data_IF_901356314851
#
_entry.id   IF_901356314851
#
_cell.length_a   1.000
_cell.length_b   1.000
_cell.length_c   1.000
_cell.angle_alpha   90.00
_cell.angle_beta   90.00
_cell.angle_gamma   90.00
#
_symmetry.space_group_name_H-M   'P 1'
#
loop_
_entity.id
_entity.type
_entity.pdbx_description
1 polymer ?
#
# COMPACT_ATOMS: atom_id res chain seq x y z
N UNK A 1 2.57 -2.81 23.51
CA UNK A 1 4.11 -2.18 22.38
C UNK A 1 4.61 -1.34 23.21
N UNK A 2 5.45 -1.11 22.90
CA UNK A 2 6.04 0.33 23.00
C UNK A 2 5.92 0.98 22.13
N UNK A 3 5.76 2.45 21.59
CA UNK A 3 5.06 3.33 20.67
C UNK A 3 6.19 2.94 19.84
N UNK A 4 5.67 3.09 18.27
CA UNK A 4 6.10 2.14 17.00
C UNK A 4 7.84 2.95 17.21
N UNK A 5 9.03 2.67 17.18
CA UNK A 5 10.05 3.67 16.50
C UNK A 5 10.20 3.13 15.43
N UNK A 6 9.09 4.15 14.36
CA UNK A 6 9.04 4.62 13.37
C UNK A 6 10.95 5.35 13.16
N UNK A 7 11.35 5.13 11.70
CA UNK A 7 12.78 6.30 11.48
C UNK A 7 12.56 7.29 11.75
N UNK A 8 13.53 7.98 11.84
CA UNK A 8 13.93 9.58 12.43
C UNK A 8 12.64 10.63 13.20
N UNK A 9 12.12 9.66 13.95
CA UNK A 9 11.39 10.39 14.93
C UNK A 9 9.60 10.47 14.09
N UNK A 10 9.55 9.90 13.03
CA UNK A 10 8.47 10.18 12.73
C UNK A 10 7.26 9.68 13.25
N UNK A 11 6.34 10.35 13.22
CA UNK A 11 4.96 9.38 13.94
C UNK A 11 3.68 9.27 13.37
N UNK A 12 3.00 8.33 13.38
CA UNK A 12 2.00 7.54 12.86
C UNK A 12 1.35 8.95 11.86
N UNK A 13 0.84 9.86 12.90
CA UNK A 13 0.34 11.03 12.25
C UNK A 13 0.97 11.58 11.27
N UNK A 14 2.14 11.53 11.23
CA UNK A 14 2.87 12.32 10.04
C UNK A 14 2.26 11.31 8.79
N UNK A 15 3.05 9.94 8.83
CA UNK A 15 2.38 8.78 7.64
C UNK A 15 0.87 9.38 7.23
N UNK A 16 -0.34 9.42 8.34
CA UNK A 16 -1.40 9.88 7.93
C UNK A 16 -1.51 11.05 7.26
N UNK A 17 -1.27 11.89 7.52
CA UNK A 17 -1.16 13.28 7.18
C UNK A 17 -0.74 13.76 5.32
N UNK A 18 0.61 12.97 5.16
CA UNK A 18 1.16 12.45 3.78
C UNK A 18 0.31 11.70 3.36
N UNK A 19 -0.58 10.90 4.03
CA UNK A 19 -0.77 9.65 2.65
C UNK A 19 -2.89 10.35 2.76
N UNK A 20 -2.92 10.66 3.21
CA UNK A 20 -4.35 11.13 3.58
C UNK A 20 -5.00 12.77 3.01
N UNK A 21 -3.83 13.50 3.35
CA UNK A 21 -4.26 14.96 3.83
C UNK A 21 -3.91 15.54 2.74
N UNK A 22 -2.47 15.30 2.60
CA UNK A 22 -1.65 16.20 1.75
C UNK A 22 -0.75 15.42 0.56
N UNK A 23 -1.99 15.21 -0.33
CA UNK A 23 -1.34 14.67 -1.75
C UNK A 23 0.11 15.04 -1.89
N UNK A 24 0.28 16.52 -1.87
CA UNK A 24 1.67 17.06 -1.73
C UNK A 24 2.46 17.34 -1.00
N UNK A 25 3.65 17.97 -0.55
CA UNK A 25 4.73 17.83 0.48
C UNK A 25 3.48 18.99 1.51
N UNK A 26 3.00 18.19 2.78
CA UNK A 26 2.61 18.68 4.51
C UNK A 26 3.46 20.26 4.64
N UNK A 27 2.93 21.15 5.26
CA UNK A 27 2.97 22.48 5.81
C UNK A 27 3.59 22.09 6.43
N UNK A 28 4.66 22.84 7.14
CA UNK A 28 5.54 22.74 8.07
C UNK A 28 4.25 22.63 9.47
N UNK A 29 4.57 22.16 10.62
CA UNK A 29 6.03 20.94 10.71
C UNK A 29 6.01 20.19 10.33
N UNK A 30 4.77 19.26 9.54
CA UNK A 30 5.21 18.04 8.76
C UNK A 30 5.67 17.46 7.32
N UNK A 31 6.67 18.64 7.29
CA UNK A 31 7.47 19.05 5.76
C UNK A 31 7.77 18.07 5.01
N UNK A 32 7.30 16.59 5.18
CA UNK A 32 7.82 15.43 4.44
C UNK A 32 7.17 14.59 3.73
N UNK A 33 7.70 14.09 2.21
CA UNK A 33 6.75 14.27 1.31
C UNK A 33 6.43 12.28 1.50
N UNK A 34 5.39 11.46 1.25
CA UNK A 34 5.07 10.46 1.21
C UNK A 34 6.33 9.63 0.47
N UNK A 35 6.91 10.06 -0.25
CA UNK A 35 8.01 9.22 -1.10
C UNK A 35 8.98 9.14 -0.17
N UNK A 36 9.43 10.22 0.44
CA UNK A 36 10.47 10.16 1.43
C UNK A 36 10.59 9.59 2.93
N UNK A 37 8.78 9.40 3.44
CA UNK A 37 8.59 8.34 4.12
C UNK A 37 8.61 7.51 4.29
N UNK A 38 8.31 6.74 2.57
CA UNK A 38 8.25 5.32 1.97
C UNK A 38 10.20 4.74 1.82
N UNK A 39 11.04 5.96 1.53
CA UNK A 39 11.81 5.40 1.24
C UNK A 39 12.65 5.37 2.75
N UNK A 40 12.47 5.79 4.07
CA UNK A 40 12.60 5.51 5.21
C UNK A 40 12.20 4.46 5.88
N UNK A 41 10.55 4.09 5.42
CA UNK A 41 10.17 2.64 6.08
C UNK A 41 10.90 1.20 5.48
N UNK A 42 10.89 1.63 4.08
CA UNK A 42 11.68 0.18 3.00
C UNK A 42 13.30 -0.18 3.85
N UNK A 43 13.91 0.89 4.46
CA UNK A 43 14.98 0.35 5.02
C UNK A 43 15.14 0.21 6.48
N UNK A 44 13.61 0.16 7.04
CA UNK A 44 13.28 -0.96 8.24
C UNK A 44 13.93 -2.26 8.30
N UNK A 45 14.76 -2.85 9.23
CA UNK A 45 14.94 -4.29 9.48
C UNK A 45 13.92 -5.59 9.27
N UNK A 46 14.25 -6.29 8.05
CA UNK A 46 12.79 -7.01 7.92
C UNK A 46 12.41 -7.92 9.47
N UNK A 47 13.23 -7.59 10.66
CA UNK A 47 12.91 -8.30 12.00
C UNK A 47 11.60 -7.03 12.76
N UNK A 48 11.45 -5.90 12.15
CA UNK A 48 10.98 -4.99 12.86
C UNK A 48 9.94 -4.77 12.12
N UNK A 49 10.14 -4.80 10.62
CA UNK A 49 9.00 -4.30 9.43
C UNK A 49 7.74 -4.89 9.66
N UNK A 50 7.08 -6.17 10.43
CA UNK A 50 6.07 -6.84 10.31
C UNK A 50 5.15 -5.81 10.91
N UNK A 51 5.78 -5.67 12.82
CA UNK A 51 5.39 -4.82 13.58
C UNK A 51 4.75 -3.20 13.09
N UNK A 52 5.76 -2.98 12.15
CA UNK A 52 5.29 -0.97 11.69
C UNK A 52 4.58 -1.41 10.50
N UNK A 53 4.40 -2.29 9.87
CA UNK A 53 2.99 -2.34 8.94
C UNK A 53 2.21 -3.05 9.58
N UNK A 54 1.91 -3.86 10.43
CA UNK A 54 0.66 -4.15 11.46
C UNK A 54 0.41 -3.19 12.11
N UNK A 55 0.80 -1.79 13.02
CA UNK A 55 0.80 -0.88 13.30
C UNK A 55 0.06 -0.10 12.64
N UNK A 56 0.87 0.55 11.00
CA UNK A 56 0.06 1.26 10.49
C UNK A 56 -1.53 1.04 9.51
N UNK A 57 -1.37 -0.04 9.05
CA UNK A 57 -2.49 -0.88 8.61
C UNK A 57 -3.45 -0.77 9.39
N UNK A 58 -3.15 -1.34 11.10
CA UNK A 58 -4.45 -1.05 12.18
C UNK A 58 -4.85 0.34 12.47
N UNK A 59 -4.55 1.03 11.85
CA UNK A 59 -4.22 2.58 11.69
C UNK A 59 -5.10 2.86 10.37
N UNK A 60 -4.75 2.77 9.69
CA UNK A 60 -5.07 3.65 8.68
C UNK A 60 -5.71 3.09 7.23
N UNK A 61 -5.91 1.34 7.67
CA UNK A 61 -6.31 0.49 6.32
C UNK A 61 -7.31 0.73 5.99
N UNK A 62 -8.44 1.17 6.67
CA UNK A 62 -9.98 1.07 6.33
C UNK A 62 -9.76 2.96 5.35
N UNK A 63 -9.48 3.42 6.12
CA UNK A 63 -9.54 5.17 5.48
C UNK A 63 -8.31 5.15 4.00
N UNK A 64 -7.51 4.78 4.46
CA UNK A 64 -7.00 4.29 3.16
C UNK A 64 -7.81 3.61 1.79
N UNK A 65 -7.96 3.03 2.03
CA UNK A 65 -9.02 2.16 1.34
C UNK A 65 -10.26 2.85 1.05
N UNK A 66 -10.95 3.44 1.91
CA UNK A 66 -12.05 4.32 1.61
C UNK A 66 -12.22 5.77 0.80
N UNK A 67 -10.74 6.74 1.23
CA UNK A 67 -10.06 7.54 0.29
C UNK A 67 -9.90 7.04 -1.19
N UNK A 68 -9.29 5.99 -1.47
CA UNK A 68 -8.77 5.65 -2.73
C UNK A 68 -10.34 5.51 -3.66
N UNK A 69 -11.34 4.77 -3.01
CA UNK A 69 -12.47 4.94 -3.52
C UNK A 69 -13.79 5.87 -3.93
N UNK A 70 -13.18 6.99 -3.35
CA UNK A 70 -14.12 8.19 -2.64
C UNK A 70 -13.87 9.37 -4.21
N UNK A 71 -14.98 10.03 -3.64
CA UNK A 71 -14.86 11.41 -4.78
C UNK A 71 -14.05 12.51 -4.74
N UNK A 72 -12.79 12.56 -4.06
CA UNK A 72 -11.73 13.33 -4.01
C UNK A 72 -11.18 14.00 -4.86
N UNK A 73 -11.38 14.79 -5.21
CA UNK A 73 -11.13 15.74 -6.76
C UNK A 73 -10.08 15.35 -7.14
N UNK A 74 -8.91 15.19 -6.17
CA UNK A 74 -7.04 15.08 -6.86
C UNK A 74 -7.41 13.21 -7.24
N UNK A 75 -8.23 12.65 -7.11
CA UNK A 75 -8.44 11.12 -7.67
C UNK A 75 -8.88 11.28 -9.19
N UNK A 76 -9.65 11.88 -9.25
CA UNK A 76 -10.12 12.34 -10.64
C UNK A 76 -9.60 13.06 -11.77
N UNK A 77 -8.71 13.64 -11.45
CA UNK A 77 -8.03 15.35 -11.88
C UNK A 77 -6.72 14.81 -12.79
N UNK A 78 -6.77 14.48 -14.26
CA UNK A 78 -5.84 13.48 -15.19
C UNK A 78 -4.76 14.25 -15.13
N UNK A 79 -4.64 15.91 -14.86
CA UNK A 79 -3.32 16.67 -14.37
C UNK A 79 -2.61 16.51 -13.60
N UNK A 80 -3.05 15.99 -12.11
CA UNK A 80 -2.41 15.41 -10.92
C UNK A 80 -1.86 14.52 -11.70
N UNK A 81 -0.72 14.23 -10.41
CA UNK A 81 -0.42 12.60 -10.00
C UNK A 81 -1.28 11.66 -8.88
N UNK A 82 -1.58 12.75 -8.72
CA UNK A 82 -2.65 11.73 -8.21
C UNK A 82 -3.80 10.75 -8.62
N UNK A 83 -3.99 11.40 -9.63
CA UNK A 83 -5.05 10.40 -10.39
C UNK A 83 -4.40 9.67 -10.80
N UNK A 84 -2.95 9.40 -10.87
CA UNK A 84 -2.33 8.00 -12.09
C UNK A 84 -2.11 7.51 -10.25
N UNK A 85 -1.05 7.91 -9.73
CA UNK A 85 -0.57 7.33 -8.26
C UNK A 85 -0.53 7.86 -7.04
N UNK A 86 -1.93 7.96 -5.85
CA UNK A 86 -1.71 8.33 -4.90
C UNK A 86 -1.22 8.52 -3.73
N UNK A 87 -0.57 9.32 -2.98
CA UNK A 87 0.16 9.01 -1.20
C UNK A 87 -0.54 7.65 -1.05
N UNK A 88 -1.82 7.75 -0.81
CA UNK A 88 -3.06 6.78 -0.44
C UNK A 88 -2.45 5.31 -0.72
N UNK A 89 -2.23 5.44 -2.17
CA UNK A 89 -2.50 4.23 -2.78
C UNK A 89 -0.97 3.57 -2.55
N UNK A 90 0.10 4.34 -2.57
CA UNK A 90 1.39 4.34 -2.63
C UNK A 90 1.27 3.81 -1.10
N UNK A 91 0.87 3.97 0.29
CA UNK A 91 1.27 3.54 1.39
C UNK A 91 0.41 1.81 1.63
N UNK A 92 -0.76 2.03 0.22
CA UNK A 92 -1.48 0.68 0.40
C UNK A 92 -0.72 -0.10 -0.46
N UNK A 93 0.08 0.14 -1.33
CA UNK A 93 1.05 -0.91 -2.03
C UNK A 93 2.40 -1.42 -0.71
N UNK A 94 3.09 -0.41 -0.01
CA UNK A 94 3.85 -0.51 0.92
C UNK A 94 3.19 -1.74 2.19
N UNK A 95 2.36 -1.45 2.12
CA UNK A 95 1.07 -2.11 3.72
C UNK A 95 0.97 -3.68 2.37
N UNK A 96 0.64 -3.96 1.52
CA UNK A 96 0.49 -5.21 0.90
C UNK A 96 1.52 -6.36 1.12
N UNK A 97 2.21 -5.91 1.42
CA UNK A 97 3.52 -6.87 2.69
C UNK A 97 2.88 -7.90 3.44
N UNK A 98 1.80 -7.03 4.10
CA UNK A 98 0.76 -8.10 4.78
C UNK A 98 -0.13 -9.01 4.43
N UNK A 99 -0.51 -10.49 4.41
CA UNK A 99 -1.29 -10.87 4.11
C UNK A 99 -2.76 -10.51 3.65
N UNK A 100 -2.55 -9.91 5.05
CA UNK A 100 -4.31 -9.57 5.68
C UNK A 100 -4.59 -8.10 4.77
N UNK A 101 -3.53 -7.35 4.84
CA UNK A 101 -3.57 -6.00 3.91
C UNK A 101 -3.81 -6.54 2.44
N UNK A 102 -2.90 -7.00 1.84
CA UNK A 102 -3.40 -7.44 0.53
C UNK A 102 -5.26 -8.34 0.17
N UNK A 103 -5.38 -9.35 1.27
CA UNK A 103 -6.45 -9.67 1.37
C UNK A 103 -8.03 -8.72 1.14
N UNK A 104 -7.64 -7.29 2.07
CA UNK A 104 -8.62 -6.49 2.04
C UNK A 104 -8.53 -6.08 1.17
N UNK A 105 -7.44 -5.61 0.52
CA UNK A 105 -7.66 -4.86 -0.75
C UNK A 105 -8.02 -5.41 -2.26
N UNK A 106 -7.90 -6.68 -1.90
CA UNK A 106 -8.39 -7.76 -3.07
C UNK A 106 -9.66 -7.71 -3.03
N UNK A 107 -10.25 -7.61 -2.01
CA UNK A 107 -11.94 -7.39 -1.47
C UNK A 107 -12.83 -6.02 -1.90
N UNK A 108 -11.72 -5.45 -2.55
CA UNK A 108 -12.36 -3.52 -3.26
C UNK A 108 -12.10 -3.70 -4.64
N UNK A 109 -12.84 -4.39 -5.33
CA UNK A 109 -12.20 -4.70 -7.11
C UNK A 109 -12.39 -3.00 -7.55
N UNK A 110 -13.04 -2.05 -7.06
CA UNK A 110 -13.26 -0.87 -7.77
C UNK A 110 -11.78 0.01 -7.46
N UNK A 111 -10.75 -0.56 -6.96
CA UNK A 111 -9.67 0.03 -6.54
C UNK A 111 -8.88 -0.07 -8.05
N UNK A 112 -8.91 -1.46 -8.50
CA UNK A 112 -8.43 -2.52 -9.20
C UNK A 112 -8.79 -2.26 -10.46
N UNK A 113 -9.88 -2.20 -10.92
CA UNK A 113 -11.22 -2.11 -11.94
C UNK A 113 -10.58 -0.60 -12.02
N UNK A 114 -10.21 0.82 -11.54
CA UNK A 114 -9.90 1.97 -11.88
C UNK A 114 -8.60 1.91 -12.25
N UNK A 115 -7.67 1.59 -11.60
CA UNK A 115 -6.15 0.70 -12.12
C UNK A 115 -5.96 0.60 -13.56
N UNK A 116 -7.14 -0.46 -13.92
CA UNK A 116 -7.18 -1.10 -15.52
C UNK A 116 -7.42 -0.03 -16.09
N UNK A 117 -9.02 0.52 -16.04
CA UNK A 117 -9.75 1.62 -16.96
C UNK A 117 -8.18 2.64 -17.22
N UNK A 118 -7.62 3.08 -15.87
CA UNK A 118 -6.46 4.02 -16.49
C UNK A 118 -5.70 3.61 -17.49
N UNK A 119 -5.19 2.35 -17.14
CA UNK A 119 -4.09 1.42 -18.33
C UNK A 119 -4.65 1.16 -19.51
N UNK A 120 -6.19 0.87 -19.70
CA UNK A 120 -6.44 0.90 -21.26
C UNK A 120 -6.77 2.17 -22.29
N UNK A 121 -6.86 3.38 -21.33
CA UNK A 121 -6.51 4.60 -22.13
C UNK A 121 -5.44 4.64 -22.96
N UNK A 122 -5.64 5.16 -24.38
CA UNK A 122 -4.71 5.12 -25.51
C UNK A 122 -3.72 5.90 -24.68
N UNK A 123 -3.66 7.00 -24.33
CA UNK A 123 -3.21 8.28 -23.86
C UNK A 123 -2.36 8.37 -22.40
N UNK A 124 -2.30 6.94 -21.82
CA UNK A 124 -1.90 6.62 -20.59
C UNK A 124 -0.32 6.80 -20.23
N UNK A 125 0.16 6.25 -21.07
CA UNK A 125 1.69 6.40 -20.53
C UNK A 125 1.98 7.73 -21.11
N UNK A 126 1.86 8.88 -22.07
CA UNK A 126 2.04 10.20 -22.58
C UNK A 126 1.62 11.19 -21.35
N UNK A 127 0.43 11.21 -20.59
CA UNK A 127 -0.30 11.85 -19.75
C UNK A 127 0.27 11.73 -18.20
N UNK A 128 0.53 10.19 -17.95
CA UNK A 128 1.15 10.27 -16.80
C UNK A 128 2.68 10.32 -16.88
N UNK A 129 3.20 10.65 -18.07
CA UNK A 129 4.86 11.19 -18.13
C UNK A 129 4.55 12.64 -17.62
N UNK A 130 3.18 13.13 -18.42
CA UNK A 130 2.99 15.25 -18.59
C UNK A 130 3.16 15.51 -17.13
N UNK A 131 2.52 14.87 -15.94
CA UNK A 131 1.88 15.28 -14.94
C UNK A 131 3.58 15.32 -13.82
N UNK A 132 3.46 16.67 -13.21
CA UNK A 132 4.15 17.42 -12.50
C UNK A 132 4.42 16.91 -11.54
N UNK A 133 5.84 16.08 -10.91
CA UNK A 133 6.05 15.74 -9.98
C UNK A 133 6.36 16.47 -8.70
N UNK A 134 6.02 17.15 -7.47
CA UNK A 134 6.41 17.80 -6.89
C UNK A 134 7.52 17.49 -5.72
N UNK A 135 9.17 18.42 -7.06
CA UNK A 135 10.11 17.55 -5.94
C UNK A 135 10.62 18.91 -4.80
N UNK A 136 11.72 18.87 -4.05
CA UNK A 136 11.95 20.32 -3.57
C UNK A 136 13.47 20.05 -3.13
N UNK A 137 14.17 21.36 -1.96
CA UNK A 137 15.81 21.08 -1.75
C UNK A 137 16.03 20.15 -1.26
N UNK A 138 15.39 19.46 -0.50
CA UNK A 138 15.75 18.52 0.45
C UNK A 138 15.41 16.97 0.22
N UNK A 139 14.34 16.68 -0.74
CA UNK A 139 13.88 15.58 -1.36
C UNK A 139 13.12 15.70 -3.36
N UNK A 140 13.75 14.51 -3.41
CA UNK A 140 14.48 14.10 -4.88
C UNK A 140 12.91 14.39 -5.69
N UNK A 141 11.94 14.66 -6.84
CA UNK A 141 10.88 14.05 -7.23
C UNK A 141 10.94 13.21 -7.03
N UNK A 142 9.52 12.30 -7.17
CA UNK A 142 9.24 10.86 -7.80
C UNK A 142 9.41 10.89 -9.45
N UNK A 143 9.52 9.67 -10.00
CA UNK A 143 9.50 9.36 -11.74
C UNK A 143 8.47 8.67 -11.71
N UNK A 144 8.32 9.33 -13.11
CA UNK A 144 7.35 8.42 -13.50
C UNK A 144 7.31 6.36 -13.76
N UNK A 145 8.68 6.29 -14.30
CA UNK A 145 9.00 4.60 -14.29
C UNK A 145 8.48 4.11 -12.46
N UNK A 146 9.28 5.11 -11.47
CA UNK A 146 9.20 4.63 -10.20
C UNK A 146 7.52 4.13 -9.93
N UNK A 147 6.66 5.40 -10.45
CA UNK A 147 5.18 5.08 -9.84
C UNK A 147 4.61 4.04 -11.20
N UNK A 148 4.76 4.11 -11.87
CA UNK A 148 4.18 2.89 -13.53
C UNK A 148 4.51 1.56 -12.72
N UNK A 149 6.00 1.10 -12.16
CA UNK A 149 6.61 0.20 -11.95
C UNK A 149 5.54 -0.03 -10.48
N UNK A 150 5.85 0.70 -9.78
CA UNK A 150 4.62 0.72 -8.52
C UNK A 150 3.04 0.20 -8.49
N UNK A 151 2.40 1.21 -9.62
CA UNK A 151 1.04 0.45 -9.81
C UNK A 151 1.46 -0.93 -10.67
N UNK A 152 1.91 -1.38 -11.61
CA UNK A 152 2.11 -2.48 -12.37
C UNK A 152 2.52 -3.74 -11.00
N UNK A 153 3.25 -3.40 -10.46
CA UNK A 153 3.58 -4.39 -8.81
C UNK A 153 2.18 -4.47 -8.08
N UNK A 154 1.75 -3.32 -7.75
CA UNK A 154 0.75 -3.26 -6.71
C UNK A 154 -0.83 -4.09 -7.30
N UNK A 155 -1.20 -3.98 -8.87
CA UNK A 155 -1.92 -4.90 -9.29
C UNK A 155 -1.68 -6.74 -9.82
N UNK A 156 -0.31 -6.73 -9.34
CA UNK A 156 0.16 -7.87 -9.65
C UNK A 156 0.01 -8.70 -7.99
N UNK A 157 0.64 -7.72 -7.28
CA UNK A 157 0.59 -8.50 -5.62
C UNK A 157 -1.15 -8.60 -5.34
N UNK A 158 -2.00 -8.16 -5.75
CA UNK A 158 -3.78 -7.88 -5.48
C UNK A 158 -4.19 -9.29 -6.65
N UNK A 159 -3.54 -9.34 -7.61
CA UNK A 159 -4.13 -10.75 -8.32
C UNK A 159 -3.69 -12.00 -7.74
N UNK A 160 -2.51 -11.98 -6.51
CA UNK A 160 -1.82 -13.53 -5.92
C UNK A 160 -3.70 -13.87 -4.93
N UNK A 161 -4.20 -13.19 -4.70
CA UNK A 161 -4.97 -12.89 -3.61
C UNK A 161 -6.64 -12.40 -4.20
N UNK A 162 -6.76 -12.68 -5.75
CA UNK A 162 -8.21 -12.90 -6.39
C UNK A 162 -8.61 -14.48 -7.02
N UNK A 163 -9.33 -14.91 -6.52
CA UNK A 163 -9.28 -16.56 -6.84
C UNK A 163 -9.70 -16.54 -8.59
N UNK A 164 -10.50 -15.72 -9.02
CA UNK A 164 -10.93 -15.58 -10.44
C UNK A 164 -10.51 -14.03 -11.06
N UNK A 165 -9.40 -14.01 -11.56
CA UNK A 165 -8.61 -12.68 -11.97
C UNK A 165 -9.59 -12.20 -12.89
N UNK A 166 -10.30 -12.95 -13.61
CA UNK A 166 -11.13 -12.51 -15.02
C UNK A 166 -12.36 -12.42 -14.35
N UNK A 167 -12.97 -12.85 -13.74
CA UNK A 167 -14.47 -13.22 -13.35
C UNK A 167 -14.69 -12.06 -12.45
N UNK A 168 -13.20 -11.51 -11.93
CA UNK A 168 -13.30 -10.02 -10.32
C UNK A 168 -13.44 -9.01 -11.62
N UNK A 169 -12.10 -9.10 -12.45
CA UNK A 169 -11.63 -7.72 -13.33
C UNK A 169 -11.94 -8.47 -15.08
N UNK A 170 -13.46 -8.13 -15.79
CA UNK A 170 -13.48 -8.51 -16.50
C UNK A 170 -12.65 -7.91 -18.02
N UNK A 171 -11.93 -6.73 -17.37
CA UNK A 171 -11.55 -6.11 -18.86
C UNK A 171 -9.97 -6.76 -19.08
N UNK A 172 -9.03 -7.06 -17.80
CA UNK A 172 -7.97 -7.81 -17.55
C UNK A 172 -7.51 -8.11 -18.76
N UNK A 173 -8.79 -9.45 -19.60
CA UNK A 173 -7.67 -9.77 -21.13
C UNK A 173 -7.45 -8.60 -22.20
N UNK A 174 -7.87 -7.07 -21.99
CA UNK A 174 -7.82 -6.22 -22.94
C UNK A 174 -6.33 -5.31 -22.43
N UNK A 175 -5.74 -5.61 -21.18
CA UNK A 175 -4.44 -4.99 -20.83
C UNK A 175 -3.24 -5.86 -21.43
N UNK A 176 -3.67 -7.07 -21.84
CA UNK A 176 -2.51 -7.93 -22.06
C UNK A 176 -1.68 -7.91 -23.46
N UNK A 177 -2.38 -6.91 -24.99
CA UNK A 177 -1.51 -6.79 -25.60
C UNK A 177 -0.36 -5.44 -25.23
N UNK A 178 -1.28 -4.82 -24.19
CA UNK A 178 -0.23 -3.67 -23.55
C UNK A 178 0.88 -4.02 -22.98
N UNK A 179 0.45 -4.58 -22.11
CA UNK A 179 1.50 -5.18 -21.02
C UNK A 179 2.63 -6.19 -21.55
N UNK A 180 2.51 -6.85 -23.10
CA UNK A 180 3.36 -7.23 -23.75
C UNK A 180 4.37 -6.50 -24.46
N UNK A 181 3.66 -5.28 -24.79
CA UNK A 181 4.39 -3.88 -25.10
C UNK A 181 5.20 -3.59 -24.52
N UNK A 182 4.85 -3.00 -23.18
CA UNK A 182 5.37 -2.68 -22.30
C UNK A 182 6.66 -3.23 -21.21
N UNK A 183 6.34 -4.79 -21.72
CA UNK A 183 7.40 -5.72 -21.13
C UNK A 183 8.73 -5.67 -22.09
N UNK A 184 8.31 -5.27 -23.57
CA UNK A 184 9.77 -5.37 -24.13
C UNK A 184 9.81 -4.07 -24.34
N UNK A 185 8.98 -3.18 -24.38
CA UNK A 185 10.16 -1.43 -24.22
C UNK A 185 11.00 -1.34 -22.68
N UNK A 186 10.40 -1.92 -21.97
CA UNK A 186 11.24 -1.17 -20.18
C UNK A 186 12.29 -2.62 -19.46
N UNK A 187 12.37 -3.79 -20.71
CA UNK A 187 13.17 -4.86 -20.66
C UNK A 187 14.62 -4.38 -20.02
N UNK A 188 15.51 -2.83 -21.11
CA UNK A 188 16.76 -2.49 -20.93
C UNK A 188 16.48 -1.24 -19.91
N UNK A 189 15.15 -1.19 -19.24
CA UNK A 189 14.96 0.39 -18.93
C UNK A 189 16.02 0.01 -17.29
N UNK A 190 16.17 1.40 -16.90
CA UNK A 190 17.08 1.26 -15.27
C UNK A 190 16.09 1.01 -14.35
N UNK A 191 15.17 1.12 -14.62
CA UNK A 191 13.98 0.21 -13.45
C UNK A 191 13.64 -1.14 -14.18
N UNK A 192 13.57 -2.02 -13.83
CA UNK A 192 13.48 -3.46 -14.46
C UNK A 192 11.59 -3.65 -13.65
N UNK A 193 11.16 -3.03 -12.82
CA UNK A 193 10.41 -3.66 -12.30
C UNK A 193 9.17 -3.71 -12.98
N UNK A 194 8.86 -2.38 -13.89
CA UNK A 194 7.99 -2.13 -15.60
C UNK A 194 7.78 -3.77 -16.13
N UNK A 195 9.10 -3.47 -16.66
CA UNK A 195 9.07 -5.02 -17.41
C UNK A 195 8.66 -6.59 -16.35
N UNK A 196 9.80 -6.73 -15.23
CA UNK A 196 9.26 -7.70 -14.60
C UNK A 196 7.76 -8.18 -13.96
N UNK A 197 6.97 -6.70 -13.75
CA UNK A 197 5.39 -6.74 -13.09
C UNK A 197 4.89 -6.75 -14.64
N UNK A 198 4.81 -6.48 -16.03
CA UNK A 198 4.33 -6.87 -17.07
C UNK A 198 4.31 -8.19 -17.64
N UNK A 199 5.35 -8.79 -17.12
CA UNK A 199 5.31 -10.30 -17.39
C UNK A 199 4.43 -11.12 -16.45
N UNK A 200 4.59 -10.62 -15.57
CA UNK A 200 3.72 -11.38 -14.36
C UNK A 200 2.17 -11.50 -14.26
N UNK A 201 1.90 -10.04 -14.64
CA UNK A 201 0.57 -9.68 -14.94
C UNK A 201 -0.13 -10.38 -16.37
N UNK A 202 0.93 -10.96 -17.77
CA UNK A 202 0.70 -11.57 -18.52
C UNK A 202 0.17 -12.40 -17.66
N UNK A 203 1.40 -13.64 -17.35
CA UNK A 203 1.20 -14.47 -16.25
C UNK A 203 0.17 -15.19 -15.60
N UNK A 204 -0.31 -13.97 -14.91
CA UNK A 204 -1.61 -14.29 -14.02
C UNK A 204 -2.40 -14.17 -15.03
N UNK A 205 -2.73 -13.12 -15.74
CA UNK A 205 -4.14 -13.24 -16.52
C UNK A 205 -4.38 -14.47 -17.22
N UNK A 206 -3.41 -14.71 -18.50
CA UNK A 206 -3.39 -15.65 -18.96
C UNK A 206 -3.11 -17.36 -18.17
N UNK A 207 -2.12 -17.49 -17.75
CA UNK A 207 -1.60 -18.84 -17.15
C UNK A 207 -3.04 -19.88 -16.73
N UNK A 208 -2.49 -20.59 -16.49
CA UNK A 208 -3.30 -22.32 -16.01
C UNK A 208 -4.21 -21.79 -14.61
N UNK A 209 -5.41 -22.12 -14.60
CA UNK A 209 -6.09 -21.66 -13.05
C UNK A 209 -5.01 -22.58 -11.89
N UNK A 210 -4.72 -23.66 -12.37
CA UNK A 210 -3.54 -24.98 -11.16
C UNK A 210 -2.24 -23.87 -11.14
N UNK A 211 -1.59 -23.21 -12.37
CA UNK A 211 -0.05 -22.77 -11.76
C UNK A 211 -0.30 -21.44 -11.08
N UNK A 212 -2.09 -20.33 -11.43
CA UNK A 212 -2.17 -18.76 -10.46
C UNK A 212 -2.40 -19.86 -9.07
N UNK A 213 -3.55 -20.72 -9.04
CA UNK A 213 -3.38 -21.58 -7.57
C UNK A 213 -2.10 -21.57 -6.87
N UNK A 214 -1.24 -22.21 -7.67
CA UNK A 214 0.39 -22.72 -6.92
C UNK A 214 0.98 -21.54 -6.58
N UNK A 215 0.81 -20.65 -7.57
CA UNK A 215 1.77 -19.01 -7.40
C UNK A 215 1.22 -18.34 -5.94
N UNK A 216 -0.34 -18.60 -5.93
CA UNK A 216 -0.85 -17.58 -5.06
C UNK A 216 -0.61 -18.51 -3.90
N UNK A 217 -0.52 -19.40 -3.92
CA UNK A 217 -0.43 -20.42 -2.48
C UNK A 217 0.98 -20.28 -1.60
N UNK A 218 1.87 -20.28 -2.95
CA UNK A 218 3.40 -20.50 -2.51
C UNK A 218 3.61 -18.94 -1.61
N UNK A 219 3.22 -17.26 -2.60
CA UNK A 219 3.69 -16.12 -2.06
C UNK A 219 3.08 -16.34 -0.97
N UNK A 220 1.53 -16.54 -0.97
CA UNK A 220 0.79 -16.15 0.82
C UNK A 220 1.54 -16.75 1.85
N UNK A 221 2.00 -18.18 1.47
CA UNK A 221 2.83 -19.05 2.24
C UNK A 221 4.52 -17.89 3.22
N UNK A 222 5.13 -17.41 1.93
CA UNK A 222 6.08 -17.03 2.72
C UNK A 222 5.81 -15.71 2.58
N UNK A 223 4.34 -15.04 2.65
CA UNK A 223 3.75 -13.50 3.73
C UNK A 223 3.47 -14.16 4.85
N UNK A 224 2.94 -15.20 5.07
CA UNK A 224 2.77 -15.49 6.57
C UNK A 224 3.95 -15.74 7.12
N UNK A 225 4.89 -16.10 7.04
CA UNK A 225 6.29 -15.98 7.32
C UNK A 225 6.43 -15.00 8.44
N UNK A 226 6.12 -13.91 8.15
CA UNK A 226 6.17 -12.66 8.38
C UNK A 226 5.53 -11.70 9.71
N UNK A 227 3.93 -12.86 9.33
CA UNK A 227 3.12 -12.58 10.63
C UNK A 227 3.81 -12.80 12.08
N UNK A 228 3.51 -12.14 12.65
CA UNK A 228 4.11 -12.12 14.21
C UNK A 228 3.05 -11.68 15.38
N UNK A 229 3.03 -11.68 16.58
CA UNK A 229 2.69 -11.15 17.34
C UNK A 229 2.60 -9.80 17.91
N UNK A 230 1.63 -9.33 18.22
CA UNK A 230 1.99 -7.58 18.71
C UNK A 230 2.96 -7.19 19.77
N UNK A 231 3.43 -8.52 20.06
CA UNK A 231 3.79 -7.84 21.32
C UNK A 231 5.57 -8.30 21.16
N UNK A 232 6.14 -7.00 21.40
CA UNK A 232 7.53 -7.57 20.63
C UNK A 232 8.22 -7.82 21.25
N UNK A 233 8.21 -8.52 22.61
CA UNK A 233 9.54 -9.97 23.14
C UNK A 233 8.89 -11.01 22.70
N UNK A 234 7.72 -11.32 21.86
CA UNK A 234 6.91 -13.08 21.29
C UNK A 234 7.96 -13.20 20.48
N UNK A 235 8.36 -13.97 20.34
CA UNK A 235 8.82 -14.94 19.14
C UNK A 235 7.85 -16.14 17.94
N UNK A 236 6.68 -15.57 18.90
CA UNK A 236 5.23 -16.33 17.77
C UNK A 236 4.88 -16.08 16.80
N UNK A 237 5.44 -16.45 15.49
CA UNK A 237 5.28 -16.13 14.07
C UNK A 237 4.17 -17.33 13.25
N UNK A 238 4.01 -16.57 12.45
CA UNK A 238 2.90 -17.52 11.53
C UNK A 238 0.97 -17.12 11.68
N UNK A 239 -0.05 -17.25 10.77
CA UNK A 239 -0.79 -16.75 11.22
C UNK A 239 -1.69 -17.96 12.22
N UNK A 240 -1.14 -19.47 11.74
CA UNK A 240 -1.63 -20.48 12.60
C UNK A 240 -1.88 -20.65 14.10
N UNK A 241 -0.99 -19.75 14.60
CA UNK A 241 -0.70 -19.95 16.20
C UNK A 241 -0.97 -18.36 16.46
N UNK A 242 -2.13 -17.54 15.73
CA UNK A 242 -2.07 -16.40 16.08
C UNK A 242 -3.32 -15.81 16.33
N UNK A 243 -4.26 -15.25 16.94
CA UNK A 243 -5.42 -14.57 16.65
C UNK A 243 -5.61 -13.49 16.56
N UNK A 244 -6.54 -13.01 15.61
CA UNK A 244 -6.31 -11.50 15.15
C UNK A 244 -7.23 -10.65 15.35
N UNK A 245 -7.01 -9.41 16.26
CA UNK A 245 -7.87 -8.51 16.38
C UNK A 245 -9.33 -8.05 15.90
N UNK A 246 -10.11 -7.85 16.06
CA UNK A 246 -11.61 -8.19 15.96
C UNK A 246 -12.70 -6.13 15.54
N UNK A 247 -11.15 -5.53 16.16
CA UNK A 247 -11.36 -4.33 15.67
C UNK A 247 -10.71 -4.25 14.69
N UNK A 248 -9.64 -4.17 14.24
CA UNK A 248 -8.72 -3.82 12.93
C UNK A 248 -8.52 -4.92 11.87
N UNK A 249 -8.84 -6.13 12.29
CA UNK A 249 -8.80 -7.21 11.55
C UNK A 249 -7.14 -7.56 10.72
N UNK A 250 -6.20 -6.98 11.75
CA UNK A 250 -4.55 -6.40 11.47
C UNK A 250 -3.78 -7.21 12.17
N UNK A 251 -3.89 -6.46 13.42
CA UNK A 251 -3.04 -6.66 14.81
C UNK A 251 -3.20 -8.25 15.30
N UNK A 252 -2.23 -8.87 15.45
CA UNK A 252 -2.45 -10.67 15.71
C UNK A 252 -1.88 -11.02 16.92
N UNK A 253 -2.37 -11.62 17.87
CA UNK A 253 -1.84 -12.26 19.28
C UNK A 253 -1.87 -13.45 19.14
N UNK A 254 -0.53 -14.22 19.91
CA UNK A 254 -0.54 -15.42 20.13
C UNK A 254 -1.71 -15.99 21.30
N UNK A 255 -1.91 -14.98 22.15
CA UNK A 255 -3.27 -14.82 23.26
C UNK A 255 -3.52 -13.95 23.55
N UNK A 256 -5.00 -13.93 24.53
CA UNK A 256 -5.88 -13.01 24.77
C UNK A 256 -4.28 -12.35 25.72
N UNK A 257 -3.34 -12.50 26.54
CA UNK A 257 -2.77 -12.22 27.74
C UNK A 257 -1.91 -10.98 26.90
N UNK A 258 -1.15 -11.44 25.84
CA UNK A 258 -0.53 -10.63 24.85
C UNK A 258 -1.40 -9.32 24.07
N UNK A 259 -2.35 -10.01 24.01
CA UNK A 259 -3.58 -8.84 23.35
C UNK A 259 -3.87 -7.95 24.18
N UNK A 260 -4.17 -8.19 25.62
CA UNK A 260 -4.68 -7.46 26.84
C UNK A 260 -3.40 -6.42 27.13
N UNK A 261 -2.29 -7.30 27.08
CA UNK A 261 -1.04 -6.33 27.53
C UNK A 261 -0.85 -5.20 26.32
N UNK A 262 -1.01 -5.33 25.39
CA UNK A 262 -0.47 -4.50 24.17
C UNK A 262 -1.96 -3.75 23.83
N UNK A 263 -3.11 -3.99 24.80
CA UNK A 263 -4.35 -3.07 24.29
C UNK A 263 -3.76 -1.47 25.04
N UNK A 264 -3.33 -1.77 26.02
CA UNK A 264 -2.65 -0.06 27.20
C UNK A 264 -2.29 1.01 25.40
N UNK A 265 -1.85 1.01 24.38
CA UNK A 265 -1.40 1.16 23.46
C UNK A 265 -2.15 1.25 21.81
N UNK A 266 -2.22 0.02 21.59
CA UNK A 266 -3.56 -0.57 20.51
C UNK A 266 -4.55 -0.02 20.36
N UNK A 267 -5.32 0.14 21.15
CA UNK A 267 -6.67 0.76 21.46
C UNK A 267 -6.41 2.13 21.03
N UNK A 268 -5.26 3.14 20.54
CA UNK A 268 -5.18 4.66 20.57
C UNK A 268 -5.12 4.11 18.49
N UNK A 269 -4.61 3.53 18.58
CA UNK A 269 -4.94 3.06 16.56
C UNK A 269 -5.55 2.31 16.18
N UNK A 270 -6.14 1.45 16.93
CA UNK A 270 -7.44 0.68 16.41
C UNK A 270 -8.66 0.88 15.43
N UNK A 271 -8.40 0.97 14.23
CA UNK A 271 -9.49 1.16 13.11
C UNK A 271 -9.36 2.69 13.54
N UNK A 272 -8.51 3.56 13.73
CA UNK A 272 -8.70 5.13 13.70
C UNK A 272 -8.64 6.34 12.31
N UNK A 273 -8.05 5.74 11.83
CA UNK A 273 -7.68 6.28 10.41
C UNK A 273 -7.17 7.80 10.79
N UNK A 274 -6.83 8.64 10.52
CA UNK A 274 -6.31 10.02 10.81
C UNK A 274 -6.97 10.47 11.63
N UNK A 275 -6.86 11.25 12.85
CA UNK A 275 -7.60 11.65 13.80
C UNK A 275 -6.49 13.12 13.94
N UNK A 276 -7.56 13.98 13.36
CA UNK A 276 -7.28 15.60 13.65
C UNK A 276 -7.08 15.92 14.93
N UNK A 277 -6.08 16.72 15.42
CA UNK A 277 -5.69 17.28 16.63
C UNK A 277 -6.97 18.21 16.96
N UNK A 278 -7.85 18.30 17.60
CA UNK A 278 -8.70 19.43 18.03
C UNK A 278 -7.77 21.07 17.84
N UNK A 279 -8.47 21.74 17.47
CA UNK A 279 -7.45 23.49 17.93
C UNK A 279 -6.86 23.53 19.41
N UNK A 280 -5.95 23.57 19.76
CA UNK A 280 -6.06 23.66 21.54
C UNK A 280 -6.86 25.32 21.32
N UNK A 281 -8.02 25.67 22.15
CA UNK A 281 -8.67 26.68 22.52
C UNK A 281 -7.49 27.85 22.39
N UNK A 282 -7.44 28.58 21.57
CA UNK A 282 -6.40 30.49 21.85
C UNK A 282 -6.83 30.48 23.66
N UNK A 283 -5.61 30.57 23.84
CA UNK A 283 -5.17 31.05 25.15
C UNK A 283 -5.70 32.83 24.89
N UNK A 284 -7.10 32.77 25.55
CA UNK A 284 -7.25 34.49 25.88
C UNK A 284 -6.52 35.19 26.24
N UNK A 285 -5.44 36.21 25.70
CA UNK A 285 -4.73 37.03 26.20
C UNK A 285 -5.72 37.88 27.44
#
# INVERSE_FOLDING_TARGET
>A
MAPPRLPNGMSLHDIGIAALKYPARPPPPYDVTMGTIMGSLQRIPPSAMAQVIAQIASQYLNALLDYQTSEEPTLHDRSLPQYYFSTALCLLNFLSTSPDVSQRIAARPAIVNDMIEKFLEPTFIDDMKRVERPGGPNFLADTFDADFGFLLQTMSTIFLFTDDVKATYPRTTELIPKLKVWKRQYKHSSVKTISNASERLVDQIEGSAAMRQMMATMMKSQLNQYVTCGVASCGIRGPEHLTTCSGCHIQRYCGRDHQRADWKHHKHICNKGLVEEQPTPAVAE
#
